data_IF_925269906196
#
_entry.id   IF_925269906196
#
_cell.length_a   1.000
_cell.length_b   1.000
_cell.length_c   1.000
_cell.angle_alpha   90.00
_cell.angle_beta   90.00
_cell.angle_gamma   90.00
#
_symmetry.space_group_name_H-M   'P 1'
#
loop_
_entity.id
_entity.type
_entity.pdbx_description
1 polymer ?
#
# COMPACT_ATOMS: atom_id res chain seq x y z
N UNK A 1 -5.60 -6.49 -3.24
CA UNK A 1 -4.90 -6.17 -4.01
C UNK A 1 -4.41 -6.92 -5.14
N UNK A 2 -5.33 -7.95 -5.40
CA UNK A 2 -4.83 -8.95 -6.41
C UNK A 2 -4.66 -8.92 -7.53
N UNK A 3 -4.10 -8.82 -9.00
CA UNK A 3 -4.36 -8.21 -9.79
C UNK A 3 -3.69 -6.89 -10.14
N UNK A 4 -2.70 -6.41 -9.63
CA UNK A 4 -1.83 -5.19 -9.22
C UNK A 4 -0.88 -5.00 -10.45
N UNK A 5 -0.03 -4.45 -10.87
CA UNK A 5 0.87 -4.29 -11.99
C UNK A 5 1.50 -2.67 -11.27
N UNK A 6 2.79 -2.96 -10.98
CA UNK A 6 3.38 -1.65 -11.10
C UNK A 6 4.12 -1.43 -12.32
N UNK A 7 4.23 -0.24 -12.97
CA UNK A 7 4.71 -0.36 -14.19
C UNK A 7 6.09 0.06 -14.47
N UNK A 8 6.63 0.39 -13.79
CA UNK A 8 8.50 0.79 -13.33
C UNK A 8 9.27 -0.21 -12.88
N UNK A 9 8.76 -1.23 -12.61
CA UNK A 9 9.18 -2.30 -11.83
C UNK A 9 8.45 -3.36 -11.97
N UNK A 10 7.78 -3.55 -13.30
CA UNK A 10 7.46 -4.73 -14.34
C UNK A 10 8.45 -5.01 -15.02
N UNK A 11 8.47 -6.56 -15.73
CA UNK A 11 8.96 -7.17 -17.20
C UNK A 11 7.96 -6.89 -18.36
N UNK A 12 8.80 -6.94 -19.85
CA UNK A 12 7.82 -6.77 -20.98
C UNK A 12 7.19 -7.79 -20.73
N UNK A 13 6.95 -9.46 -20.15
CA UNK A 13 6.09 -9.84 -20.35
C UNK A 13 5.18 -9.96 -19.35
N UNK A 14 5.04 -9.23 -18.23
CA UNK A 14 4.13 -8.88 -17.16
C UNK A 14 3.67 -7.91 -17.78
N UNK A 15 3.72 -6.62 -18.46
CA UNK A 15 3.19 -5.64 -18.99
C UNK A 15 2.11 -6.39 -20.08
N UNK A 16 2.91 -7.40 -20.99
CA UNK A 16 2.08 -7.88 -22.34
C UNK A 16 0.85 -8.89 -21.45
N UNK A 17 0.82 -9.34 -20.83
CA UNK A 17 -0.15 -10.60 -19.83
C UNK A 17 -1.30 -9.52 -19.01
N UNK A 18 -0.87 -8.58 -18.40
CA UNK A 18 -1.02 -7.37 -18.02
C UNK A 18 -2.43 -6.34 -18.90
N UNK A 19 -1.83 -6.28 -20.06
CA UNK A 19 -2.79 -5.88 -20.87
C UNK A 19 -3.65 -6.60 -22.01
N UNK A 20 -3.44 -7.92 -21.73
CA UNK A 20 -4.43 -9.11 -22.01
C UNK A 20 -5.42 -8.95 -21.31
N UNK A 21 -5.46 -8.60 -19.96
CA UNK A 21 -6.50 -8.88 -18.87
C UNK A 21 -7.06 -7.71 -18.93
N UNK A 22 -6.70 -6.62 -18.94
CA UNK A 22 -7.18 -5.04 -19.09
C UNK A 22 -8.16 -5.23 -20.66
N UNK A 23 -8.00 -5.38 -21.65
CA UNK A 23 -8.40 -5.44 -22.59
C UNK A 23 -9.52 -6.54 -22.64
N UNK A 24 -9.52 -7.48 -21.56
CA UNK A 24 -10.49 -8.18 -21.53
C UNK A 24 -11.91 -7.82 -20.35
N UNK A 25 -11.57 -7.23 -19.74
CA UNK A 25 -12.09 -6.58 -18.93
C UNK A 25 -11.99 -5.30 -18.11
N UNK A 26 -12.12 -4.18 -19.50
CA UNK A 26 -11.10 -2.91 -19.06
C UNK A 26 -11.85 -2.06 -17.84
N UNK A 27 -13.45 -2.21 -17.72
CA UNK A 27 -14.07 -1.38 -16.73
C UNK A 27 -13.60 -1.61 -15.38
N UNK A 28 -13.32 -3.33 -15.18
CA UNK A 28 -12.51 -3.56 -13.72
C UNK A 28 -11.25 -3.48 -13.29
N UNK A 29 -10.54 -1.97 -13.95
CA UNK A 29 -9.57 -1.57 -13.39
C UNK A 29 -9.13 0.26 -14.24
N UNK A 30 -8.30 0.80 -13.00
CA UNK A 30 -8.15 1.71 -12.54
C UNK A 30 -6.53 1.83 -12.80
N UNK A 31 -6.05 3.35 -13.52
CA UNK A 31 -5.04 3.72 -13.45
C UNK A 31 -4.48 4.95 -12.45
N UNK A 32 -3.63 4.98 -12.12
CA UNK A 32 -2.73 5.78 -11.09
C UNK A 32 -1.23 6.05 -11.39
N UNK A 33 -0.47 7.42 -11.14
CA UNK A 33 1.17 7.68 -11.65
C UNK A 33 1.51 6.48 -10.34
N UNK A 34 2.27 6.47 -10.56
CA UNK A 34 3.46 5.33 -9.71
C UNK A 34 3.77 6.74 -8.59
N UNK A 35 3.47 6.68 -7.31
CA UNK A 35 3.59 7.38 -5.92
C UNK A 35 5.04 7.28 -5.25
N UNK A 36 5.73 8.15 -5.37
CA UNK A 36 6.84 7.72 -3.76
C UNK A 36 6.23 7.71 -2.62
N UNK A 37 5.63 6.29 -2.01
CA UNK A 37 5.17 6.15 -0.95
C UNK A 37 6.49 6.54 0.46
N UNK A 38 5.87 7.25 1.40
CA UNK A 38 6.77 7.45 2.25
C UNK A 38 7.32 6.47 2.55
N UNK A 39 8.65 5.75 3.45
CA UNK A 39 9.08 5.22 4.64
C UNK A 39 9.33 4.94 5.64
N UNK A 40 8.67 4.02 6.81
CA UNK A 40 8.83 4.14 8.13
C UNK A 40 10.28 2.84 8.58
N UNK A 41 10.90 3.27 9.11
CA UNK A 41 12.05 2.36 10.21
C UNK A 41 11.14 0.84 10.60
N UNK A 42 11.61 -0.10 9.83
CA UNK A 42 11.16 -1.67 9.91
C UNK A 42 12.40 -2.84 10.39
N UNK A 43 12.40 -3.17 11.23
CA UNK A 43 13.38 -4.32 11.72
C UNK A 43 12.88 -5.37 10.23
N UNK A 44 13.92 -6.13 9.75
CA UNK A 44 13.96 -6.78 8.56
C UNK A 44 15.53 -7.51 8.99
N UNK A 45 15.56 -8.83 8.86
CA UNK A 45 16.73 -9.59 8.86
C UNK A 45 18.22 -9.10 8.85
N UNK A 46 18.29 -8.33 7.80
CA UNK A 46 19.28 -7.28 7.77
C UNK A 46 19.72 -6.36 8.74
N UNK A 47 18.83 -6.54 10.08
CA UNK A 47 18.32 -4.84 10.60
C UNK A 47 17.38 -3.98 10.50
N UNK A 48 17.54 -2.70 10.94
CA UNK A 48 16.37 -1.31 10.28
C UNK A 48 16.45 -1.19 8.99
N UNK A 49 15.74 -1.06 8.60
CA UNK A 49 15.65 -0.95 6.67
C UNK A 49 14.16 0.15 6.51
N UNK A 50 14.49 0.96 5.72
CA UNK A 50 13.18 1.77 5.14
C UNK A 50 12.22 0.48 4.31
N UNK A 51 10.64 0.88 4.46
CA UNK A 51 10.21 0.14 4.36
C UNK A 51 8.53 0.77 3.72
N UNK A 52 8.09 0.49 2.87
CA UNK A 52 6.85 1.40 2.70
C UNK A 52 5.84 1.41 3.41
N UNK A 53 4.85 2.58 3.95
CA UNK A 53 3.66 2.42 4.55
C UNK A 53 2.38 2.91 3.93
N UNK A 54 1.74 2.58 4.18
CA UNK A 54 0.44 3.39 4.33
C UNK A 54 -0.83 3.35 5.68
N UNK A 55 -1.37 4.29 5.50
CA UNK A 55 -1.88 5.00 7.07
C UNK A 55 -3.65 4.45 6.36
N UNK A 56 -4.70 3.57 6.97
CA UNK A 56 -5.73 4.36 7.24
C UNK A 56 -6.47 4.78 8.35
N UNK A 57 -6.51 6.11 8.39
CA UNK A 57 -7.63 6.47 9.41
C UNK A 57 -8.68 5.94 9.54
N UNK A 58 -9.74 6.39 10.63
CA UNK A 58 -11.41 6.36 10.60
C UNK A 58 -11.87 7.25 10.68
N UNK A 59 -12.94 7.64 10.02
CA UNK A 59 -13.76 8.78 9.92
C UNK A 59 -15.05 8.24 10.77
N UNK A 60 -15.70 8.74 11.64
CA UNK A 60 -16.92 7.93 12.34
C UNK A 60 -18.33 9.32 11.82
N UNK A 61 -18.79 8.89 11.17
CA UNK A 61 -20.43 9.76 11.03
C UNK A 61 -21.34 9.73 12.16
N UNK A 62 -21.62 10.66 12.78
CA UNK A 62 -23.37 10.84 13.51
C UNK A 62 -23.77 12.04 13.29
N UNK A 63 -24.08 12.90 14.50
CA UNK A 63 -24.66 13.84 14.71
C UNK A 63 -23.28 14.92 14.42
N UNK A 64 -22.01 14.31 14.33
CA UNK A 64 -21.12 15.29 13.77
C UNK A 64 -20.01 14.38 13.67
N UNK A 65 -19.28 14.95 12.67
CA UNK A 65 -18.00 14.41 11.99
C UNK A 65 -16.23 13.91 12.90
N UNK A 66 -16.33 12.82 13.05
CA UNK A 66 -15.16 13.11 14.04
C UNK A 66 -13.89 11.99 13.37
N UNK A 67 -12.68 12.44 13.45
CA UNK A 67 -11.54 11.20 13.16
C UNK A 67 -10.99 10.57 14.75
N UNK A 68 -10.88 9.46 14.63
CA UNK A 68 -10.03 8.89 15.75
C UNK A 68 -8.60 9.16 15.63
N UNK A 69 -8.30 9.30 16.98
CA UNK A 69 -6.43 9.97 17.09
C UNK A 69 -6.08 8.53 16.83
N UNK A 70 -5.51 8.07 15.61
CA UNK A 70 -5.42 6.60 15.71
C UNK A 70 -5.12 5.92 13.95
N UNK A 71 -4.95 4.72 13.58
CA UNK A 71 -5.48 4.32 12.81
C UNK A 71 -4.90 3.02 12.20
N UNK A 72 -5.15 2.60 11.14
CA UNK A 72 -4.19 1.22 10.64
C UNK A 72 -3.01 1.59 9.89
N UNK A 73 -1.67 1.63 9.95
CA UNK A 73 -0.83 1.84 9.67
C UNK A 73 -0.63 0.27 8.98
N UNK A 74 0.19 0.13 7.35
CA UNK A 74 0.49 -1.19 6.63
C UNK A 74 1.43 -1.01 6.57
N UNK A 75 2.56 -2.20 6.38
CA UNK A 75 3.79 -1.74 6.03
C UNK A 75 3.96 -2.94 4.84
N UNK A 76 4.63 -2.51 3.82
CA UNK A 76 5.30 -3.76 2.87
C UNK A 76 6.52 -4.45 3.15
N UNK A 77 6.77 -5.51 3.80
CA UNK A 77 7.41 -6.01 4.46
C UNK A 77 8.78 -6.16 3.24
N UNK A 78 8.78 -6.81 1.95
CA UNK A 78 9.04 -6.95 0.77
C UNK A 78 9.75 -6.06 0.63
N UNK A 79 11.44 -6.43 0.24
CA UNK A 79 11.81 -4.43 -0.03
C UNK A 79 11.68 -4.11 -1.49
N UNK A 80 11.65 -2.79 -1.41
CA UNK A 80 10.77 -2.19 -2.72
C UNK A 80 9.67 -2.31 -3.06
N UNK A 81 9.24 -3.29 -2.28
CA UNK A 81 7.39 -3.53 -2.52
C UNK A 81 6.65 -2.13 -2.08
N UNK A 82 5.99 -1.81 -3.64
CA UNK A 82 4.60 -0.90 -2.90
C UNK A 82 3.49 -1.56 -2.36
N UNK A 83 3.77 -2.92 -1.95
CA UNK A 83 2.02 -3.68 -2.20
C UNK A 83 2.15 -3.57 -0.15
N UNK A 84 1.44 -2.86 0.31
CA UNK A 84 0.89 -3.00 1.67
C UNK A 84 0.07 -4.43 1.82
N UNK A 85 -0.59 -4.15 1.24
CA UNK A 85 -2.28 -5.33 1.88
C UNK A 85 -1.29 -7.17 2.02
N UNK A 86 -1.63 -7.31 3.27
CA UNK A 86 -1.70 -8.91 4.37
C UNK A 86 -1.37 -9.44 3.37
N UNK A 87 -2.26 -9.73 2.25
CA UNK A 87 -2.43 -11.23 1.81
C UNK A 87 -0.87 -10.93 1.14
N UNK A 88 -0.26 -10.53 0.71
CA UNK A 88 1.39 -10.65 0.10
C UNK A 88 2.28 -10.34 0.70
N UNK A 89 2.45 -10.61 2.32
CA UNK A 89 2.96 -10.65 2.92
C UNK A 89 3.35 -8.61 3.38
N UNK A 90 2.30 -8.14 3.66
CA UNK A 90 1.91 -7.09 4.26
C UNK A 90 2.09 -6.99 6.01
N UNK A 91 3.03 -6.77 6.61
CA UNK A 91 2.39 -6.32 8.01
C UNK A 91 1.79 -4.93 8.78
N UNK A 92 1.66 -5.16 9.85
CA UNK A 92 0.73 -3.56 10.68
C UNK A 92 1.72 -2.83 11.65
N UNK A 93 1.31 -1.81 11.93
CA UNK A 93 2.44 -1.07 12.68
C UNK A 93 1.15 -0.01 13.42
N UNK A 94 1.77 0.07 15.02
CA UNK A 94 1.00 0.73 15.93
C UNK A 94 1.00 2.11 14.88
N UNK A 95 0.16 3.07 15.29
CA UNK A 95 -0.60 4.77 14.72
C UNK A 95 -0.04 5.32 16.23
N UNK A 96 0.89 6.20 16.11
CA UNK A 96 1.18 7.11 17.16
C UNK A 96 0.25 8.71 17.01
N UNK A 97 -0.44 9.05 17.44
CA UNK A 97 -0.95 10.90 16.99
C UNK A 97 -0.36 11.69 18.55
N UNK A 98 0.46 12.48 18.50
CA UNK A 98 0.59 13.00 19.27
C UNK A 98 -0.18 13.74 19.96
N UNK A 99 -0.51 14.08 20.99
CA UNK A 99 -0.88 15.49 21.70
C UNK A 99 0.24 16.41 21.98
N UNK A 100 0.16 18.16 22.11
CA UNK A 100 0.50 18.64 22.44
C UNK A 100 0.89 18.91 23.67
#
# INVERSE_FOLDING_TARGET
GYGMLVGPASTKKDRAEFTRRIKARPDNYIVQPTLALSTCPTFVDKGIAPRHVDLRPFVLMGDQIRITPGGLTRVALKDGSLVVNSSQGGGTKDTWILED
#
